data_IF_982152101873
#
_entry.id   IF_982152101873
#
_cell.length_a   1.000
_cell.length_b   1.000
_cell.length_c   1.000
_cell.angle_alpha   90.00
_cell.angle_beta   90.00
_cell.angle_gamma   90.00
#
_symmetry.space_group_name_H-M   'P 1'
#
loop_
_entity.id
_entity.type
_entity.pdbx_description
1 polymer ?
#
# COMPACT_ATOMS: atom_id res chain seq x y z
N UNK A 1 18.46 4.81 10.39
CA UNK A 1 18.67 3.27 9.73
C UNK A 1 16.97 2.85 8.92
N UNK A 2 17.60 2.74 7.65
CA UNK A 2 16.12 2.09 7.08
C UNK A 2 15.70 0.91 7.01
N UNK A 3 15.34 0.12 8.28
CA UNK A 3 15.14 -1.03 7.98
C UNK A 3 13.73 -0.87 8.10
N UNK A 4 12.98 -2.04 8.01
CA UNK A 4 11.33 -2.53 7.72
C UNK A 4 10.56 -2.06 9.35
N UNK A 5 11.47 -2.44 10.18
CA UNK A 5 10.76 -2.07 11.45
C UNK A 5 10.97 -1.24 11.97
N UNK A 6 11.85 -0.03 11.57
CA UNK A 6 12.15 1.16 12.07
C UNK A 6 10.41 1.59 11.45
N UNK A 7 10.27 1.90 10.11
CA UNK A 7 9.15 2.25 9.53
C UNK A 7 7.44 1.91 10.05
N UNK A 8 7.67 0.13 10.46
CA UNK A 8 6.64 -0.41 11.22
C UNK A 8 6.66 0.45 12.17
N UNK A 9 7.52 1.06 13.02
CA UNK A 9 7.31 1.44 14.35
C UNK A 9 6.99 2.78 14.02
N UNK A 10 6.98 3.93 13.06
CA UNK A 10 6.67 5.23 12.79
C UNK A 10 5.11 4.56 13.54
N UNK A 11 4.18 3.80 13.27
CA UNK A 11 2.56 3.80 13.64
C UNK A 11 2.04 4.62 11.89
N UNK A 12 2.51 5.16 11.41
CA UNK A 12 1.80 5.61 10.01
C UNK A 12 0.73 4.05 9.36
N UNK A 13 -0.20 4.29 9.46
CA UNK A 13 -1.30 3.34 8.99
C UNK A 13 -1.18 2.90 7.51
N UNK A 14 -0.84 3.55 6.79
CA UNK A 14 -0.42 3.40 5.39
C UNK A 14 0.75 3.13 4.87
N UNK A 15 1.71 2.83 6.15
CA UNK A 15 3.06 2.88 6.05
C UNK A 15 3.13 1.11 5.38
N UNK A 16 2.71 0.20 6.26
CA UNK A 16 2.79 -1.43 6.41
C UNK A 16 2.03 -2.00 4.79
N UNK A 17 0.86 -1.24 4.66
CA UNK A 17 0.41 -1.53 3.24
C UNK A 17 1.37 -1.14 1.90
N UNK A 18 1.87 0.36 1.92
CA UNK A 18 3.29 0.71 1.00
C UNK A 18 4.10 -0.46 0.79
N UNK A 19 4.71 -0.67 1.86
CA UNK A 19 6.00 -1.04 2.12
C UNK A 19 5.89 -2.98 1.56
N UNK A 20 4.62 -3.25 1.48
CA UNK A 20 3.87 -4.40 1.40
C UNK A 20 3.94 -4.54 -0.39
N UNK A 21 3.50 -3.09 -1.05
CA UNK A 21 3.32 -2.99 -2.47
C UNK A 21 4.95 -2.94 -2.85
N UNK A 22 5.68 -2.27 -2.34
CA UNK A 22 7.43 -2.15 -2.75
C UNK A 22 8.00 -3.39 -2.36
N UNK A 23 8.11 -4.49 -1.81
CA UNK A 23 8.80 -5.18 -1.42
C UNK A 23 8.40 -6.76 -2.28
N UNK A 24 6.51 -6.59 -2.63
CA UNK A 24 6.01 -7.62 -3.23
C UNK A 24 5.89 -8.61 -1.85
N UNK A 25 6.01 -8.29 -0.67
CA UNK A 25 5.60 -9.61 0.21
C UNK A 25 4.58 -9.14 1.22
N UNK A 26 3.94 -10.54 1.79
CA UNK A 26 2.99 -10.21 2.76
C UNK A 26 3.38 -9.56 3.87
N UNK A 27 2.62 -8.86 4.52
CA UNK A 27 2.30 -8.31 5.64
C UNK A 27 3.10 -9.29 6.85
N UNK A 28 2.58 -10.59 6.78
CA UNK A 28 3.31 -11.83 8.17
C UNK A 28 4.71 -11.80 7.50
N UNK A 29 5.50 -11.98 6.07
CA UNK A 29 7.15 -11.32 5.85
C UNK A 29 7.59 -10.02 6.06
N UNK A 30 6.62 -9.31 6.11
CA UNK A 30 7.43 -7.99 6.82
C UNK A 30 7.91 -8.20 8.14
N UNK A 31 6.57 -8.40 8.91
CA UNK A 31 6.80 -8.52 10.50
C UNK A 31 7.66 -9.64 11.09
N UNK A 32 8.11 -10.98 10.35
CA UNK A 32 9.01 -11.88 10.77
C UNK A 32 10.31 -11.24 10.13
N UNK A 33 10.58 -10.22 8.85
CA UNK A 33 11.90 -9.69 8.52
C UNK A 33 12.13 -8.55 8.96
N UNK A 34 11.62 -7.65 9.88
CA UNK A 34 11.68 -6.61 10.54
C UNK A 34 13.04 -6.02 10.48
N UNK A 35 14.45 -6.92 10.73
CA UNK A 35 15.79 -6.38 10.64
C UNK A 35 16.43 -5.95 8.93
N UNK A 36 15.18 -6.59 7.82
CA UNK A 36 15.19 -6.04 6.49
C UNK A 36 15.77 -4.40 6.59
N UNK A 37 17.02 -4.63 5.56
CA UNK A 37 16.93 -2.80 5.39
C UNK A 37 16.64 -2.82 3.79
N UNK A 38 16.30 -1.95 3.68
CA UNK A 38 15.96 -1.09 2.34
C UNK A 38 16.79 -1.06 1.34
N UNK A 39 17.08 -1.41 -0.10
CA UNK A 39 18.18 -0.77 -0.69
C UNK A 39 17.64 0.39 -1.47
N UNK A 40 18.57 1.19 -1.93
CA UNK A 40 18.25 2.95 -2.65
C UNK A 40 17.24 3.12 -3.64
N UNK A 41 17.07 1.30 -4.55
CA UNK A 41 15.81 1.76 -5.15
C UNK A 41 14.36 1.37 -4.46
N UNK A 42 14.26 0.20 -3.96
CA UNK A 42 13.38 0.07 -2.32
C UNK A 42 12.53 1.92 -2.15
N UNK A 43 13.99 2.02 -1.46
CA UNK A 43 13.90 3.42 -0.71
C UNK A 43 13.10 4.69 -1.74
N UNK A 44 13.86 4.57 -2.97
CA UNK A 44 13.34 5.42 -3.76
C UNK A 44 11.29 5.40 -4.24
N UNK A 45 11.29 4.02 -4.65
CA UNK A 45 9.71 3.85 -4.84
C UNK A 45 8.89 4.12 -3.37
N UNK A 46 9.61 3.58 -2.01
CA UNK A 46 8.78 4.27 -1.08
C UNK A 46 8.19 5.58 -1.22
N UNK A 47 9.73 6.52 -1.24
CA UNK A 47 9.28 7.54 -1.15
C UNK A 47 7.83 8.33 -1.99
N UNK A 48 8.37 7.52 -3.54
CA UNK A 48 7.08 7.86 -4.62
C UNK A 48 5.95 7.86 -4.39
N UNK A 49 5.66 6.28 -3.87
CA UNK A 49 4.08 5.67 -3.22
C UNK A 49 4.00 6.52 -2.00
N UNK A 50 4.75 7.44 -0.99
CA UNK A 50 4.66 8.08 0.20
C UNK A 50 4.19 9.41 -0.38
N UNK A 51 4.75 10.18 -1.35
CA UNK A 51 4.55 11.39 -1.74
C UNK A 51 3.01 11.29 -2.36
N UNK A 52 2.74 10.30 -3.50
CA UNK A 52 1.80 9.80 -3.85
C UNK A 52 0.66 10.03 -2.79
N UNK A 53 0.69 9.46 -1.84
CA UNK A 53 -0.23 9.41 -0.49
C UNK A 53 -0.55 10.44 0.11
N UNK A 54 0.30 11.20 0.54
CA UNK A 54 0.45 12.53 0.70
C UNK A 54 -0.29 13.52 0.17
N UNK A 55 -0.06 13.11 -1.35
CA UNK A 55 -1.07 14.34 -1.87
C UNK A 55 -2.38 14.25 -2.33
N UNK A 56 -2.81 13.10 -1.37
CA UNK A 56 -4.59 12.67 -1.66
C UNK A 56 -4.39 11.81 -2.61
N UNK A 57 -3.46 11.11 -3.19
CA UNK A 57 -4.19 10.09 -4.07
C UNK A 57 -4.60 8.79 -2.82
N UNK A 58 -5.85 8.05 -3.59
CA UNK A 58 -6.26 6.90 -3.08
C UNK A 58 -5.37 5.57 -3.25
N UNK A 59 -5.17 5.07 -1.64
CA UNK A 59 -4.43 3.67 -1.93
C UNK A 59 -4.55 2.70 -3.12
N UNK A 60 -6.32 3.03 -2.88
CA UNK A 60 -6.43 1.56 -4.37
C UNK A 60 -5.87 1.93 -6.18
N UNK A 61 -5.56 3.28 -5.89
CA UNK A 61 -4.83 3.40 -7.55
C UNK A 61 -3.58 3.22 -7.16
N UNK A 62 -2.91 3.14 -5.47
CA UNK A 62 -1.15 3.07 -5.59
C UNK A 62 -1.30 1.17 -5.73
N UNK A 63 -2.31 0.33 -5.21
CA UNK A 63 -2.45 -0.72 -5.45
C UNK A 63 -2.95 -1.41 -7.21
N UNK A 64 -3.33 -0.56 -7.68
CA UNK A 64 -4.19 -0.26 -9.25
C UNK A 64 -5.39 -2.05 -8.76
N UNK A 65 -5.72 -1.62 -7.54
CA UNK A 65 -6.32 -3.29 -7.24
C UNK A 65 -7.41 -2.46 -5.82
N UNK A 66 -9.06 -2.80 -6.21
CA UNK A 66 -9.58 -2.89 -5.29
C UNK A 66 -11.08 -3.65 -4.72
N UNK A 67 -11.08 -4.08 -3.72
CA UNK A 67 -12.18 -5.59 -3.84
C UNK A 67 -13.63 -4.77 -3.40
N UNK A 68 -14.63 -5.37 -4.16
CA UNK A 68 -15.88 -5.32 -3.99
C UNK A 68 -16.66 -6.68 -3.97
N UNK A 69 -17.32 -6.62 -3.12
CA UNK A 69 -17.81 -8.28 -2.97
C UNK A 69 -16.59 -9.16 -2.48
N UNK A 70 -17.23 -9.99 -3.25
CA UNK A 70 -15.85 -11.41 -3.34
C UNK A 70 -14.93 -11.23 -4.08
N UNK A 71 -14.68 -9.87 -4.88
CA UNK A 71 -14.50 -10.07 -6.47
C UNK A 71 -13.14 -8.90 -6.06
N UNK A 72 -12.43 -9.24 -6.92
CA UNK A 72 -11.12 -8.65 -7.24
C UNK A 72 -11.37 -7.62 -8.62
N UNK A 73 -11.29 -6.08 -8.14
CA UNK A 73 -11.15 -5.53 -9.64
C UNK A 73 -10.00 -4.50 -9.60
N UNK A 74 -9.66 -4.28 -10.95
CA UNK A 74 -8.32 -3.73 -11.50
C UNK A 74 -9.12 -2.25 -11.39
N UNK A 75 -8.22 -0.81 -10.85
CA UNK A 75 -8.86 0.50 -10.71
C UNK A 75 -7.50 1.42 -11.03
N UNK A 76 -8.19 2.16 -11.37
CA UNK A 76 -7.01 2.79 -12.31
C UNK A 76 -7.86 4.28 -11.95
N UNK A 77 -7.15 5.32 -12.21
CA UNK A 77 -7.47 6.87 -12.05
C UNK A 77 -8.37 7.46 -12.79
N UNK A 78 -8.65 6.83 -14.01
CA UNK A 78 -9.72 7.07 -14.76
C UNK A 78 -11.40 5.97 -14.27
N UNK A 79 -11.68 5.58 -13.33
CA UNK A 79 -12.34 4.92 -12.77
C UNK A 79 -12.39 5.05 -11.51
N UNK A 80 -14.30 5.21 -11.19
CA UNK A 80 -14.24 5.36 -9.42
C UNK A 80 -13.85 4.16 -8.95
N UNK A 81 -13.42 4.09 -7.50
CA UNK A 81 -13.11 3.35 -6.89
C UNK A 81 -14.41 2.74 -5.87
N UNK A 82 -14.83 1.69 -6.25
CA UNK A 82 -16.13 0.90 -5.96
C UNK A 82 -15.70 1.45 -4.41
N UNK A 83 -17.33 1.84 -3.58
CA UNK A 83 -17.46 1.63 -2.06
C UNK A 83 -18.96 0.82 -1.31
N UNK A 84 -18.17 0.10 -0.14
CA UNK A 84 -18.93 -0.92 0.15
C UNK A 84 -20.59 -0.50 0.33
N UNK A 85 -20.48 1.15 0.34
CA UNK A 85 -21.95 1.40 0.31
C UNK A 85 -22.76 1.09 -1.00
N UNK A 86 -22.38 1.33 -2.30
CA UNK A 86 -22.88 1.05 -3.39
C UNK A 86 -23.37 -0.64 -3.55
N UNK A 87 -22.67 -1.48 -2.53
CA UNK A 87 -23.00 -2.74 -2.71
C UNK A 87 -24.74 -2.69 -2.16
N UNK A 88 -25.07 -2.21 -1.53
CA UNK A 88 -27.00 -2.09 -1.08
C UNK A 88 -27.16 -1.68 -2.21
N UNK A 89 -27.25 -1.52 -3.15
CA UNK A 89 -27.90 -0.69 -4.39
C UNK A 89 -27.80 -1.75 -5.63
N UNK A 90 -27.32 -2.49 -5.76
CA UNK A 90 -27.21 -3.47 -6.98
C UNK A 90 -27.80 -4.87 -6.64
#
# INVERSE_FOLDING_TARGET
MNTVGDFIKSGSIDIVPILTLVLRKSVASLISHSDYQLNNIEITKLNELVDKRAKGVPFAYLNNKKGFYHLEFIVTEATLIPRPETELLV
#
